data_IF_826659043699
#
_entry.id   IF_826659043699
#
_cell.length_a   1.000
_cell.length_b   1.000
_cell.length_c   1.000
_cell.angle_alpha   90.00
_cell.angle_beta   90.00
_cell.angle_gamma   90.00
#
_symmetry.space_group_name_H-M   'P 1'
#
loop_
_entity.id
_entity.type
_entity.pdbx_description
1 polymer ?
#
# COMPACT_ATOMS: atom_id res chain seq x y z
N UNK A 1 -3.95 -0.02 10.99
CA UNK A 1 -2.99 0.73 12.36
C UNK A 1 -1.48 0.86 12.61
N UNK A 2 -0.99 -0.14 12.27
CA UNK A 2 0.46 0.36 11.88
C UNK A 2 1.48 0.64 10.76
N UNK A 3 0.85 1.39 9.86
CA UNK A 3 1.27 1.53 8.51
C UNK A 3 2.34 2.71 8.53
N UNK A 4 2.21 3.67 9.93
CA UNK A 4 2.96 4.38 10.23
C UNK A 4 4.05 4.07 10.25
N UNK A 5 4.23 3.25 11.69
CA UNK A 5 4.93 2.60 12.32
C UNK A 5 5.85 1.61 11.21
N UNK A 6 5.60 0.91 10.43
CA UNK A 6 6.01 0.29 9.37
C UNK A 6 6.93 1.32 8.36
N UNK A 7 6.07 2.05 7.75
CA UNK A 7 6.68 3.17 7.08
C UNK A 7 8.26 3.80 7.47
N UNK A 8 7.83 4.16 9.14
CA UNK A 8 8.85 4.47 9.74
C UNK A 8 9.98 3.80 9.92
N UNK A 9 9.85 2.26 10.08
CA UNK A 9 10.52 1.21 10.07
C UNK A 9 11.34 0.54 9.23
N UNK A 10 10.52 0.29 8.01
CA UNK A 10 11.12 0.10 6.82
C UNK A 10 11.54 0.43 5.37
N UNK A 11 10.84 1.92 5.92
CA UNK A 11 11.03 3.01 4.44
C UNK A 11 9.74 2.66 2.94
N UNK A 12 9.51 3.79 2.87
CA UNK A 12 8.32 3.90 2.34
C UNK A 12 8.33 3.14 0.28
N UNK A 13 9.85 3.27 0.06
CA UNK A 13 10.48 2.57 -1.13
C UNK A 13 10.19 0.74 -1.04
N UNK A 14 10.40 0.20 0.07
CA UNK A 14 10.03 -0.99 0.33
C UNK A 14 8.91 -1.43 0.74
N UNK A 15 7.82 -0.90 0.27
CA UNK A 15 6.26 -1.71 0.06
C UNK A 15 5.72 -1.57 -0.70
N UNK A 16 4.53 -2.93 -1.11
CA UNK A 16 3.28 -2.94 -1.86
C UNK A 16 2.25 -3.74 -1.16
N UNK A 17 1.20 -3.28 -2.12
CA UNK A 17 0.36 -3.00 -1.57
C UNK A 17 -0.42 -4.57 -2.09
N UNK A 18 -0.63 -5.39 -1.53
CA UNK A 18 -1.21 -6.55 -1.81
C UNK A 18 -2.87 -7.08 -1.34
N UNK A 19 -3.73 -6.89 -1.74
CA UNK A 19 -5.22 -6.94 -1.96
C UNK A 19 -5.77 -8.64 -1.01
N UNK A 20 -4.73 -9.75 -0.98
CA UNK A 20 -4.49 -11.34 -0.52
C UNK A 20 -5.83 -11.77 -1.20
N UNK A 21 -6.52 -11.08 -3.02
CA UNK A 21 -7.73 -11.88 -3.80
C UNK A 21 -6.81 -12.79 -3.90
N UNK A 22 -7.67 -14.03 -3.89
CA UNK A 22 -8.83 -14.27 -3.82
C UNK A 22 -9.32 -14.97 -2.78
N UNK A 23 -8.48 -14.64 -1.29
CA UNK A 23 -8.73 -15.41 -0.17
C UNK A 23 -10.49 -15.56 0.36
N UNK A 24 -10.39 -16.26 0.82
CA UNK A 24 -11.65 -16.20 1.37
C UNK A 24 -12.26 -15.21 2.55
N UNK A 25 -11.09 -14.45 3.20
CA UNK A 25 -11.04 -13.57 3.87
C UNK A 25 -11.09 -11.60 4.13
N UNK A 26 -10.51 -11.82 2.13
CA UNK A 26 -9.97 -10.86 1.34
C UNK A 26 -11.46 -9.77 1.73
N UNK A 27 -10.87 -8.57 1.91
CA UNK A 27 -12.27 -7.25 2.13
C UNK A 27 -12.55 -6.39 0.97
N UNK A 28 -13.91 -7.17 -0.31
CA UNK A 28 -13.76 -6.46 -0.92
C UNK A 28 -14.10 -5.01 -1.50
N UNK A 29 -13.97 -4.65 -0.01
CA UNK A 29 -14.11 -2.65 0.19
C UNK A 29 -12.60 -2.12 -0.06
N UNK A 30 -11.71 -3.11 -0.04
CA UNK A 30 -9.79 -2.28 0.15
C UNK A 30 -9.31 -1.52 -0.75
N UNK A 31 -9.92 -0.97 -1.80
CA UNK A 31 -10.02 0.46 -2.81
C UNK A 31 -10.24 1.49 -1.71
N UNK A 32 -11.23 1.55 -0.92
CA UNK A 32 -11.86 2.60 -0.24
C UNK A 32 -10.67 2.84 0.90
N UNK A 33 -10.50 1.31 1.63
CA UNK A 33 -9.37 1.39 2.41
C UNK A 33 -7.92 2.21 1.88
N UNK A 34 -7.43 2.21 1.17
CA UNK A 34 -6.58 3.03 0.57
C UNK A 34 -6.71 4.30 0.28
N UNK A 35 -8.13 4.97 -0.59
CA UNK A 35 -8.34 6.22 -0.20
C UNK A 35 -8.49 6.80 1.56
N UNK A 36 -8.91 5.86 2.54
CA UNK A 36 -8.56 6.46 3.67
C UNK A 36 -6.98 6.78 4.04
N UNK A 37 -6.18 6.14 3.53
CA UNK A 37 -4.67 5.44 4.10
C UNK A 37 -3.63 7.20 2.69
N UNK A 38 -4.24 7.58 1.94
CA UNK A 38 -4.05 8.80 1.26
C UNK A 38 -4.38 10.28 2.50
N UNK A 39 -5.60 9.96 3.49
CA UNK A 39 -5.88 10.72 4.75
C UNK A 39 -5.05 10.98 5.76
N UNK A 40 -4.19 9.89 5.94
CA UNK A 40 -2.71 9.69 6.48
C UNK A 40 -1.09 9.58 5.86
N UNK A 41 -1.50 9.49 4.78
CA UNK A 41 -0.10 9.73 3.89
C UNK A 41 0.13 10.61 2.86
N UNK A 42 1.27 11.06 2.54
CA UNK A 42 1.37 12.13 1.18
C UNK A 42 0.95 10.96 0.52
N UNK A 43 -0.03 11.99 -0.85
CA UNK A 43 -0.11 11.40 -2.50
C UNK A 43 1.52 10.69 -2.86
N UNK A 44 2.64 11.27 -2.59
CA UNK A 44 3.65 10.62 -3.36
C UNK A 44 4.16 9.25 -2.16
N UNK A 45 3.68 8.85 -1.40
CA UNK A 45 4.09 7.68 -0.61
C UNK A 45 2.97 6.93 -0.78
N UNK A 46 1.80 7.22 -1.21
CA UNK A 46 0.59 6.38 -1.59
C UNK A 46 0.77 6.20 -2.97
N UNK A 47 1.35 6.54 -4.10
CA UNK A 47 1.85 6.41 -5.05
C UNK A 47 2.70 5.25 -5.43
N UNK A 48 3.89 5.38 -4.40
CA UNK A 48 4.89 4.56 -4.49
C UNK A 48 4.57 3.02 -4.30
N UNK A 49 3.68 3.43 -2.82
CA UNK A 49 3.18 1.90 -2.60
C UNK A 49 2.17 0.82 -3.44
N UNK A 50 1.41 1.34 -4.20
CA UNK A 50 0.22 0.90 -4.51
C UNK A 50 0.97 0.95 -5.83
N UNK A 51 1.87 1.68 -6.88
CA UNK A 51 2.02 1.75 -8.25
C UNK A 51 4.07 1.90 -8.52
N UNK A 52 4.79 2.79 -7.67
CA UNK A 52 5.72 2.63 -8.14
C UNK A 52 6.95 1.34 -8.08
N UNK A 53 6.77 1.36 -6.22
CA UNK A 53 7.35 -0.17 -5.99
C UNK A 53 7.09 -1.19 -6.42
N UNK A 54 5.83 -2.01 -6.93
CA UNK A 54 5.67 -2.81 -7.51
C UNK A 54 5.65 -2.39 -8.86
N UNK A 55 5.95 -2.07 -9.46
CA UNK A 55 6.50 -1.63 -11.10
C UNK A 55 7.82 -1.74 -11.08
N UNK A 56 8.62 -1.23 -10.15
CA UNK A 56 9.95 -1.42 -9.94
C UNK A 56 10.61 -2.65 -9.69
N UNK A 57 9.90 -3.59 -8.67
CA UNK A 57 9.91 -4.93 -8.17
C UNK A 57 9.96 -5.93 -9.06
N UNK A 58 8.74 -5.88 -9.52
CA UNK A 58 7.91 -6.63 -10.76
C UNK A 58 8.53 -6.63 -12.12
N UNK A 59 9.24 -5.65 -12.45
CA UNK A 59 9.85 -4.98 -13.44
C UNK A 59 8.51 -4.83 -14.78
N UNK A 60 7.51 -4.54 -14.50
CA UNK A 60 5.87 -4.63 -15.28
C UNK A 60 5.75 -2.86 -15.87
#
# INVERSE_FOLDING_TARGET
PYLTQIIDYIGSDNLIFGSDYPHMDHRPDLVKNIVELEKNLSQEITNKIVWDNPKCFYKV
#
